data_IF_081468644152
#
_entry.id   IF_081468644152
#
_cell.length_a   1.000
_cell.length_b   1.000
_cell.length_c   1.000
_cell.angle_alpha   90.00
_cell.angle_beta   90.00
_cell.angle_gamma   90.00
#
_symmetry.space_group_name_H-M   'P 1'
#
loop_
_entity.id
_entity.type
_entity.pdbx_description
1 polymer ?
#
# COMPACT_ATOMS: atom_id res chain seq x y z
N UNK A 1 15.36 6.11 9.23
CA UNK A 1 16.37 4.96 10.50
C UNK A 1 16.00 5.53 12.17
N UNK A 2 16.92 6.83 12.00
CA UNK A 2 16.58 7.19 13.54
C UNK A 2 15.19 7.29 14.10
N UNK A 3 14.25 7.79 13.52
CA UNK A 3 13.35 7.59 14.10
C UNK A 3 12.58 5.88 14.92
N UNK A 4 13.31 5.54 13.93
CA UNK A 4 12.44 3.50 14.18
C UNK A 4 13.40 3.09 14.94
N UNK A 5 14.78 3.01 15.08
CA UNK A 5 15.20 3.28 16.48
C UNK A 5 15.69 4.00 17.59
N UNK A 6 15.38 4.99 17.85
CA UNK A 6 14.81 5.90 18.80
C UNK A 6 13.37 5.05 19.38
N UNK A 7 12.49 4.81 18.79
CA UNK A 7 11.14 4.39 19.09
C UNK A 7 10.94 2.88 18.82
N UNK A 8 11.59 2.16 18.83
CA UNK A 8 12.04 0.39 18.24
C UNK A 8 10.61 0.22 17.32
N UNK A 9 10.31 0.60 16.62
CA UNK A 9 9.45 0.53 15.52
C UNK A 9 9.55 0.40 14.48
N UNK A 10 8.82 -0.63 13.47
CA UNK A 10 9.05 -1.06 11.98
C UNK A 10 8.25 0.40 11.70
N UNK A 11 8.86 0.71 10.72
CA UNK A 11 8.19 2.00 9.92
C UNK A 11 7.96 1.32 8.40
N UNK A 12 6.76 1.64 7.98
CA UNK A 12 6.41 1.50 6.55
C UNK A 12 5.79 3.19 5.93
N UNK A 13 6.86 3.59 5.39
CA UNK A 13 6.96 5.17 5.27
C UNK A 13 6.57 5.49 4.13
N UNK A 14 6.02 7.00 3.81
CA UNK A 14 5.76 7.39 2.42
C UNK A 14 6.78 6.98 1.17
N UNK A 15 6.37 7.80 -0.13
CA UNK A 15 7.38 7.31 -0.63
C UNK A 15 8.19 8.97 -1.38
N UNK A 16 9.05 8.79 -1.40
CA UNK A 16 10.09 10.34 -2.13
C UNK A 16 10.21 10.02 -3.51
N UNK A 17 10.56 11.01 -3.99
CA UNK A 17 11.89 11.36 -5.56
C UNK A 17 13.07 10.64 -5.09
N UNK A 18 13.58 9.65 -5.94
CA UNK A 18 14.92 8.92 -5.50
C UNK A 18 15.51 8.96 -6.83
N UNK A 19 16.46 9.64 -6.98
CA UNK A 19 17.56 9.89 -8.08
C UNK A 19 18.46 8.76 -7.96
N UNK A 20 18.40 8.10 -9.21
CA UNK A 20 19.37 6.80 -9.48
C UNK A 20 19.86 6.90 -11.41
N UNK A 21 21.33 6.58 -11.38
CA UNK A 21 21.43 6.77 -12.79
C UNK A 21 21.18 8.02 -13.61
N UNK A 22 21.09 9.22 -13.29
CA UNK A 22 20.13 10.12 -13.58
C UNK A 22 18.81 9.88 -14.21
N UNK A 23 18.11 8.93 -13.88
CA UNK A 23 16.71 8.88 -13.68
C UNK A 23 16.05 9.27 -12.08
N UNK A 24 14.55 9.45 -12.49
CA UNK A 24 13.81 9.99 -10.72
C UNK A 24 13.36 8.69 -10.67
N UNK A 25 12.41 8.17 -9.58
CA UNK A 25 11.48 7.22 -9.57
C UNK A 25 10.68 7.96 -8.37
N UNK A 26 9.39 7.42 -8.64
CA UNK A 26 8.94 7.84 -7.06
C UNK A 26 8.73 5.99 -5.90
N UNK A 27 9.56 6.36 -5.43
CA UNK A 27 10.22 5.51 -4.53
C UNK A 27 9.70 5.47 -3.22
N UNK A 28 8.72 4.11 -2.60
CA UNK A 28 8.49 3.97 -1.56
C UNK A 28 9.38 3.08 -0.27
N UNK A 29 9.79 3.39 0.67
CA UNK A 29 10.73 2.63 1.83
C UNK A 29 9.99 1.68 2.80
N UNK A 30 10.44 1.20 3.32
CA UNK A 30 10.07 0.85 4.87
C UNK A 30 11.41 0.48 5.47
N UNK A 31 11.78 0.55 6.67
CA UNK A 31 12.70 0.54 8.02
C UNK A 31 12.19 -0.62 8.87
N UNK A 32 12.99 -1.13 9.62
CA UNK A 32 13.05 -1.87 10.54
C UNK A 32 13.07 -1.33 11.90
N UNK A 33 12.77 -2.10 13.38
CA UNK A 33 12.97 -1.42 14.46
C UNK A 33 14.93 -1.19 14.84
N UNK A 34 15.42 -1.18 13.91
CA UNK A 34 16.79 -1.11 14.16
C UNK A 34 17.58 -0.13 13.08
N UNK A 35 16.46 0.79 12.50
CA UNK A 35 17.02 1.77 11.22
C UNK A 35 17.46 0.93 9.71
N UNK A 36 17.30 -0.47 9.35
CA UNK A 36 17.87 -1.06 8.56
C UNK A 36 16.53 -1.42 7.34
N UNK A 37 17.34 -0.63 6.31
CA UNK A 37 16.38 -0.38 5.27
C UNK A 37 15.98 -2.41 4.95
N UNK A 38 14.38 -2.27 4.69
CA UNK A 38 13.78 -3.55 4.66
C UNK A 38 13.40 -3.54 3.11
N UNK A 39 12.69 -2.98 2.83
CA UNK A 39 12.03 -2.66 1.54
C UNK A 39 11.98 -0.83 0.95
N UNK A 40 12.34 -0.89 -0.71
CA UNK A 40 12.18 0.01 -1.76
C UNK A 40 11.39 -0.38 -2.69
N UNK A 41 10.45 0.43 -3.07
CA UNK A 41 9.54 0.01 -4.26
C UNK A 41 9.28 1.33 -5.24
N UNK A 42 9.67 1.09 -6.02
CA UNK A 42 9.34 2.15 -7.37
C UNK A 42 7.89 2.14 -8.20
N UNK A 43 7.22 3.15 -7.77
CA UNK A 43 6.28 3.39 -8.16
C UNK A 43 5.77 2.75 -10.35
N UNK A 44 5.17 1.51 -10.11
CA UNK A 44 4.76 1.01 -11.87
C UNK A 44 4.46 1.75 -12.60
N UNK A 45 3.01 2.52 -12.29
CA UNK A 45 1.70 2.88 -12.93
C UNK A 45 2.38 4.63 -12.85
N UNK A 46 2.72 5.12 -13.61
CA UNK A 46 2.89 6.54 -13.34
C UNK A 46 1.01 6.93 -13.42
N UNK A 47 1.12 8.56 -13.49
CA UNK A 47 -0.41 8.94 -13.59
C UNK A 47 -0.17 9.90 -14.77
N UNK A 48 -1.13 9.35 -15.77
CA UNK A 48 -0.83 9.97 -17.20
C UNK A 48 -1.45 11.38 -17.21
N UNK A 49 -2.47 12.03 -16.29
CA UNK A 49 -3.09 13.34 -16.08
C UNK A 49 -2.32 14.00 -15.56
N UNK A 50 -1.54 13.52 -14.83
CA UNK A 50 -0.10 14.31 -14.47
C UNK A 50 0.85 14.33 -14.52
N UNK A 51 0.85 13.98 -15.66
CA UNK A 51 1.90 14.05 -17.24
C UNK A 51 3.30 13.17 -16.44
N UNK A 52 3.33 12.31 -15.40
CA UNK A 52 4.18 12.19 -14.28
C UNK A 52 5.54 11.40 -15.61
N UNK A 53 5.20 10.72 -16.14
CA UNK A 53 6.48 10.34 -17.61
C UNK A 53 7.01 11.26 -17.89
N UNK A 54 6.83 12.30 -17.58
CA UNK A 54 7.77 13.53 -18.44
C UNK A 54 8.81 13.45 -17.57
N UNK A 55 8.55 13.49 -15.90
CA UNK A 55 9.84 13.80 -14.97
C UNK A 55 10.51 12.35 -14.32
N UNK A 56 9.61 11.47 -14.57
CA UNK A 56 9.75 10.27 -13.84
C UNK A 56 9.99 8.87 -14.47
N UNK A 57 10.52 8.34 -14.30
CA UNK A 57 10.66 6.78 -14.38
C UNK A 57 9.85 5.84 -13.78
N UNK A 58 9.31 4.86 -15.09
CA UNK A 58 8.59 3.33 -14.04
C UNK A 58 9.41 2.72 -13.33
N UNK A 59 8.62 2.35 -12.19
CA UNK A 59 9.46 1.05 -11.82
C UNK A 59 9.38 0.06 -12.88
N UNK A 60 9.79 -1.12 -12.72
CA UNK A 60 9.72 -2.33 -13.78
C UNK A 60 9.46 -3.36 -13.20
N UNK A 61 9.50 -3.70 -11.69
CA UNK A 61 9.12 -4.95 -10.98
C UNK A 61 7.98 -4.72 -9.87
N UNK A 62 6.81 -5.90 -10.07
CA UNK A 62 5.90 -5.46 -8.79
C UNK A 62 6.39 -5.68 -7.45
N UNK A 63 5.78 -5.48 -6.59
CA UNK A 63 5.83 -5.28 -5.36
C UNK A 63 6.23 -6.62 -4.99
N UNK A 64 6.87 -6.10 -3.91
CA UNK A 64 7.67 -7.82 -3.16
C UNK A 64 7.01 -7.95 -1.38
N UNK A 65 6.79 -9.08 -1.44
CA UNK A 65 6.40 -9.12 0.27
C UNK A 65 7.43 -9.51 0.76
N UNK A 66 7.77 -8.37 1.94
CA UNK A 66 8.69 -8.22 3.01
C UNK A 66 8.48 -8.28 4.57
N UNK A 67 9.51 -8.95 5.14
CA UNK A 67 9.15 -8.99 6.87
C UNK A 67 9.33 -8.10 7.65
N UNK A 68 8.71 -7.17 8.28
CA UNK A 68 8.53 -6.65 9.48
C UNK A 68 9.23 -7.35 10.84
N UNK A 69 9.44 -6.79 11.56
CA UNK A 69 10.34 -6.99 12.58
C UNK A 69 9.81 -8.45 13.33
N UNK A 70 8.81 -8.43 13.66
CA UNK A 70 7.67 -9.21 14.27
C UNK A 70 7.49 -10.94 13.47
N UNK A 71 8.16 -10.68 11.97
CA UNK A 71 7.99 -12.14 11.25
C UNK A 71 6.92 -11.86 10.35
N UNK A 72 5.67 -10.85 10.35
CA UNK A 72 4.59 -10.17 9.62
C UNK A 72 5.10 -10.15 7.89
N UNK A 73 4.71 -11.14 7.13
CA UNK A 73 4.75 -10.78 5.43
C UNK A 73 4.04 -9.20 5.26
N UNK A 74 4.24 -8.10 4.94
CA UNK A 74 3.73 -7.03 4.25
C UNK A 74 4.29 -6.74 3.32
N UNK A 75 3.31 -5.84 2.44
CA UNK A 75 3.67 -5.16 0.89
C UNK A 75 3.04 -3.98 1.00
N UNK A 76 3.94 -2.69 0.25
CA UNK A 76 3.88 -1.56 -0.19
C UNK A 76 3.52 -1.20 -1.40
N UNK A 77 2.97 0.13 -1.74
CA UNK A 77 2.11 -0.05 -3.32
C UNK A 77 2.32 1.75 -2.89
N UNK A 78 2.18 2.34 -4.36
CA UNK A 78 1.82 3.84 -4.04
C UNK A 78 0.54 4.34 -5.12
N UNK A 79 -0.02 5.42 -4.56
CA UNK A 79 -1.19 5.78 -5.34
C UNK A 79 -1.43 5.24 -6.49
N UNK A 80 -1.49 5.38 -7.08
CA UNK A 80 -2.17 5.14 -8.64
C UNK A 80 -2.20 3.60 -8.86
N UNK A 81 -1.37 2.74 -8.37
CA UNK A 81 -0.98 1.66 -8.32
C UNK A 81 -2.51 0.77 -7.89
N UNK A 82 -2.89 1.48 -6.72
CA UNK A 82 -4.17 1.08 -5.90
C UNK A 82 -5.43 0.78 -7.36
N UNK A 83 -4.97 0.97 -8.67
CA UNK A 83 -5.97 0.92 -9.73
C UNK A 83 -5.75 -0.29 -10.32
N UNK A 84 -4.42 -1.21 -10.17
CA UNK A 84 -3.92 -2.25 -11.18
C UNK A 84 -4.10 -3.12 -10.28
N UNK A 85 -5.29 -4.16 -9.85
CA UNK A 85 -5.22 -5.42 -8.89
C UNK A 85 -3.61 -6.47 -9.19
N UNK A 86 -3.29 -6.31 -10.13
CA UNK A 86 -2.24 -7.43 -10.82
C UNK A 86 -1.54 -7.41 -10.17
N UNK A 87 -0.70 -5.84 -9.48
CA UNK A 87 0.44 -5.67 -8.27
C UNK A 87 -0.02 -6.42 -7.20
N UNK A 88 -1.18 -6.46 -6.61
CA UNK A 88 -1.07 -6.97 -5.51
C UNK A 88 -1.53 -8.38 -5.35
N UNK A 89 -1.77 -9.18 -6.28
CA UNK A 89 -2.11 -10.57 -6.38
C UNK A 89 -0.94 -11.46 -6.12
N UNK A 90 0.08 -10.67 -6.61
CA UNK A 90 1.64 -11.91 -6.59
C UNK A 90 2.04 -11.75 -5.04
N UNK A 91 2.01 -10.78 -4.20
CA UNK A 91 2.56 -10.79 -3.17
C UNK A 91 1.37 -11.33 -2.26
N UNK A 92 0.38 -10.72 -2.11
CA UNK A 92 -0.74 -11.77 -1.55
C UNK A 92 -0.65 -12.82 -1.00
N UNK A 93 -0.46 -13.41 -2.65
CA UNK A 93 -0.09 -15.37 -2.69
C UNK A 93 1.16 -15.81 -2.42
N UNK A 94 2.13 -14.63 -2.17
CA UNK A 94 3.35 -14.92 -1.72
C UNK A 94 3.76 -14.61 0.27
N UNK A 95 1.90 -14.72 0.60
CA UNK A 95 2.17 -14.61 2.33
C UNK A 95 1.94 -13.24 2.65
N UNK A 96 2.32 -12.04 1.92
CA UNK A 96 1.89 -10.63 2.23
C UNK A 96 0.64 -10.91 3.25
N UNK A 97 0.27 -10.50 4.19
CA UNK A 97 -1.19 -10.61 5.17
C UNK A 97 -1.53 -9.55 5.49
N UNK A 98 -0.95 -8.29 5.15
CA UNK A 98 -0.98 -6.81 5.07
C UNK A 98 -0.86 -5.80 3.78
N UNK A 99 -1.32 -5.28 3.15
CA UNK A 99 -1.37 -4.55 2.07
C UNK A 99 -0.82 -2.52 2.33
N UNK A 100 -0.17 -2.14 2.43
CA UNK A 100 0.09 -0.59 2.33
C UNK A 100 0.35 0.07 1.08
N UNK A 101 -0.91 1.15 1.13
CA UNK A 101 -0.95 2.05 -0.33
C UNK A 101 -0.70 3.69 0.49
N UNK A 102 0.47 3.90 -0.15
CA UNK A 102 0.95 5.01 0.63
C UNK A 102 0.48 6.14 -0.73
N UNK A 103 -0.06 7.57 -0.73
CA UNK A 103 -1.13 8.12 -1.58
C UNK A 103 -0.89 9.61 -1.40
N UNK A 104 -1.25 10.24 -2.39
CA UNK A 104 -1.61 11.98 -2.33
C UNK A 104 -2.98 11.66 -3.81
N UNK A 105 -4.16 11.20 -2.79
CA UNK A 105 -5.32 10.95 -3.82
C UNK A 105 -6.49 12.22 -3.39
N UNK A 106 -6.64 12.79 -5.00
CA UNK A 106 -7.75 13.90 -4.49
C UNK A 106 -9.17 13.11 -4.48
N UNK A 107 -9.60 14.45 -3.35
CA UNK A 107 -10.79 14.78 -2.78
C UNK A 107 -11.69 14.12 -4.14
N UNK A 108 -11.75 14.56 -5.70
CA UNK A 108 -12.51 14.40 -6.48
C UNK A 108 -13.05 12.72 -6.79
N UNK A 109 -11.88 12.17 -6.14
CA UNK A 109 -11.89 9.93 -6.83
C UNK A 109 -11.88 9.59 -5.14
N UNK A 110 -12.55 10.77 -4.21
CA UNK A 110 -12.62 9.31 -2.78
C UNK A 110 -13.16 8.29 -2.31
N UNK A 111 -14.32 8.52 -3.19
CA UNK A 111 -15.43 6.81 -3.56
C UNK A 111 -14.81 6.12 -4.13
N UNK A 112 -13.44 6.42 -5.01
CA UNK A 112 -12.20 5.05 -6.15
C UNK A 112 -11.81 4.83 -5.08
N UNK A 113 -11.04 5.62 -4.09
CA UNK A 113 -10.13 5.43 -2.53
C UNK A 113 -10.81 3.89 -2.02
N UNK A 114 -12.00 4.58 -1.51
CA UNK A 114 -13.04 3.18 -0.74
C UNK A 114 -13.29 2.53 -1.68
N UNK A 115 -13.40 2.29 -2.16
CA UNK A 115 -13.85 1.11 -3.35
C UNK A 115 -12.85 0.13 -3.75
N UNK A 116 -11.84 0.66 -4.13
CA UNK A 116 -10.74 -0.02 -4.25
C UNK A 116 -9.84 -0.37 -3.47
N UNK A 117 -9.93 0.24 -2.37
CA UNK A 117 -8.98 -0.11 -1.06
C UNK A 117 -9.89 -1.52 -0.39
N UNK A 118 -11.28 -1.52 -0.70
CA UNK A 118 -12.34 -2.38 0.05
C UNK A 118 -11.73 -3.44 -0.93
N UNK A 119 -11.95 -3.64 -2.41
CA UNK A 119 -12.03 -4.45 -3.05
C UNK A 119 -10.47 -5.13 -3.29
N UNK A 120 -9.36 -4.46 -2.75
CA UNK A 120 -7.91 -5.16 -2.43
C UNK A 120 -8.12 -6.02 -1.80
N UNK A 121 -9.01 -5.67 -0.42
CA UNK A 121 -9.20 -6.69 1.09
C UNK A 121 -9.44 -7.96 0.31
N UNK A 122 -10.62 -7.76 0.27
CA UNK A 122 -11.82 -8.45 -0.29
C UNK A 122 -11.05 -9.91 -0.88
N UNK A 123 -10.89 -9.57 -2.08
CA UNK A 123 -10.04 -10.16 -3.37
C UNK A 123 -9.04 -11.10 -2.97
N UNK A 124 -8.43 -10.26 -2.04
CA UNK A 124 -6.74 -11.03 -1.55
C UNK A 124 -6.72 -11.48 0.04
N UNK A 125 -7.97 -11.41 0.57
CA UNK A 125 -8.06 -11.99 2.24
C UNK A 125 -7.14 -11.47 2.90
N UNK A 126 -6.61 -10.02 2.86
CA UNK A 126 -5.64 -9.43 3.53
C UNK A 126 -6.31 -8.26 4.50
N UNK A 127 -5.44 -7.77 5.30
CA UNK A 127 -5.73 -6.43 5.74
C UNK A 127 -4.90 -5.33 4.62
N UNK A 128 -5.64 -4.23 4.47
CA UNK A 128 -5.48 -3.11 3.21
C UNK A 128 -5.59 -1.92 4.38
N UNK A 129 -4.44 -0.86 4.22
CA UNK A 129 -4.40 0.17 4.87
C UNK A 129 -3.63 1.46 3.97
N UNK A 130 -4.75 1.78 3.93
CA UNK A 130 -4.69 3.48 2.90
C UNK A 130 -4.12 4.64 3.64
N UNK A 131 -2.57 5.42 3.14
CA UNK A 131 -1.83 6.51 4.21
C UNK A 131 -2.24 7.19 2.82
N UNK A 132 -3.27 8.44 3.24
CA UNK A 132 -3.44 9.69 2.55
C UNK A 132 -2.87 10.89 2.96
N UNK A 133 -2.52 11.70 1.55
CA UNK A 133 -2.45 13.28 1.95
C UNK A 133 -3.56 14.20 2.26
N UNK A 134 -3.31 14.95 3.19
CA UNK A 134 -4.71 15.52 3.50
C UNK A 134 -4.06 17.52 2.59
N UNK A 135 -4.99 18.56 2.68
CA UNK A 135 -4.33 19.56 2.64
C UNK A 135 -5.07 19.82 1.12
N UNK A 136 -4.23 20.83 0.62
CA UNK A 136 -4.20 21.63 -0.82
C UNK A 136 -2.67 22.02 -1.01
N UNK A 137 -2.60 21.98 -2.46
CA UNK A 137 -1.19 22.29 -2.76
C UNK A 137 -1.37 23.12 -4.06
N UNK A 138 -2.34 23.93 -3.93
CA UNK A 138 -2.61 24.71 -5.09
C UNK A 138 -3.32 24.84 -5.57
N UNK A 139 -3.37 23.18 -6.47
CA UNK A 139 -3.96 22.87 -7.53
C UNK A 139 -4.76 21.62 -7.09
N UNK A 140 -4.67 20.81 -6.30
CA UNK A 140 -5.63 19.49 -5.79
C UNK A 140 -6.06 19.70 -4.74
N UNK A 141 -6.82 19.60 -4.62
CA UNK A 141 -7.26 18.95 -2.72
C UNK A 141 -6.96 17.29 -2.47
N UNK A 142 -6.27 17.10 -1.56
CA UNK A 142 -6.20 15.61 -1.28
C UNK A 142 -7.11 15.65 -0.39
N UNK A 143 -7.46 13.96 -0.27
CA UNK A 143 -9.08 13.56 0.21
C UNK A 143 -8.60 13.09 1.41
N UNK A 144 -7.54 12.91 2.63
CA UNK A 144 -7.23 12.57 3.67
C UNK A 144 -7.77 10.70 3.40
N UNK A 145 -8.91 10.52 4.43
CA UNK A 145 -9.67 9.17 4.45
C UNK A 145 -8.72 8.21 4.48
N UNK A 146 -7.44 8.63 5.42
CA UNK A 146 -6.50 7.23 5.94
C UNK A 146 -7.26 6.23 6.20
N UNK A 147 -7.15 4.93 6.09
CA UNK A 147 -8.51 3.72 6.38
C UNK A 147 -7.56 2.49 6.85
N UNK A 148 -7.82 1.88 7.11
CA UNK A 148 -7.81 0.32 7.68
C UNK A 148 -9.22 -0.54 7.50
N UNK A 149 -8.55 -1.38 6.71
CA UNK A 149 -9.52 -2.55 5.88
C UNK A 149 -9.42 -3.70 6.74
N UNK A 150 -10.24 -4.71 6.75
CA UNK A 150 -9.94 -6.05 6.98
C UNK A 150 -9.95 -6.88 5.90
N UNK A 151 -9.40 -8.27 6.41
CA UNK A 151 -9.94 -9.09 5.25
C UNK A 151 -11.47 -9.61 4.56
N UNK A 152 -12.25 -9.32 5.26
CA UNK A 152 -13.61 -9.07 4.81
C UNK A 152 -14.25 -7.97 4.24
N UNK A 153 -13.56 -6.96 3.99
CA UNK A 153 -13.92 -5.96 3.67
C UNK A 153 -14.66 -4.84 4.61
N UNK A 154 -14.47 -5.34 5.83
CA UNK A 154 -15.03 -4.16 7.08
C UNK A 154 -13.89 -3.32 7.47
N UNK A 155 -14.80 -2.13 7.61
CA UNK A 155 -13.86 -0.74 8.16
C UNK A 155 -12.95 -0.80 9.29
N UNK A 156 -12.23 -0.85 9.91
CA UNK A 156 -11.32 -1.33 11.17
C UNK A 156 -11.23 0.15 12.06
N UNK A 157 -11.34 0.89 10.79
CA UNK A 157 -10.72 2.85 10.80
C UNK A 157 -10.40 3.66 10.11
N UNK A 158 -10.86 4.84 9.99
CA UNK A 158 -10.98 6.17 9.17
C UNK A 158 -10.58 7.60 9.67
N UNK A 159 -9.93 8.09 9.13
CA UNK A 159 -9.82 9.55 9.18
C UNK A 159 -10.51 10.17 8.43
N UNK A 160 -10.68 11.67 8.81
CA UNK A 160 -11.50 12.21 8.14
C UNK A 160 -10.34 13.14 7.08
N UNK A 161 -10.77 14.45 6.77
CA UNK A 161 -9.94 15.05 5.91
C UNK A 161 -8.75 15.91 6.61
N UNK A 162 -8.81 15.88 7.48
CA UNK A 162 -8.06 16.48 9.04
C UNK A 162 -6.73 15.33 8.69
N UNK A 163 -5.79 16.44 8.79
CA UNK A 163 -4.10 15.31 9.27
C UNK A 163 -4.71 15.11 10.75
N UNK A 164 -4.38 13.98 11.20
CA UNK A 164 -4.77 13.25 12.63
C UNK A 164 -3.43 11.88 12.55
N UNK A 165 -4.37 11.18 13.46
CA UNK A 165 -3.17 9.63 13.75
C UNK A 165 -4.26 8.88 13.86
N UNK A 166 -4.19 7.69 13.04
CA UNK A 166 -5.21 6.30 13.42
C UNK A 166 -4.50 5.65 14.09
N UNK A 167 -4.71 4.98 15.29
CA UNK A 167 -4.13 3.82 16.05
C UNK A 167 -5.57 2.46 16.14
N UNK A 168 -5.29 1.37 15.95
CA UNK A 168 -5.68 0.67 15.66
C UNK A 168 -4.84 -0.95 15.48
N UNK A 169 -5.13 -2.06 16.49
CA UNK A 169 -5.14 -3.52 16.50
C UNK A 169 -5.39 -4.24 15.50
N UNK A 170 -4.37 -4.92 14.77
CA UNK A 170 -4.68 -5.96 13.74
C UNK A 170 -4.50 -7.47 14.20
N UNK A 171 -6.01 -7.96 14.53
CA UNK A 171 -5.52 -9.90 14.52
C UNK A 171 -5.44 -10.16 13.69
N UNK A 172 -4.48 -10.55 13.01
CA UNK A 172 -3.73 -11.07 11.93
C UNK A 172 -4.02 -12.75 11.70
N UNK A 173 -4.86 -13.30 12.68
CA UNK A 173 -5.76 -14.99 12.59
C UNK A 173 -6.65 -14.41 11.37
N UNK A 174 -7.46 -13.31 11.53
CA UNK A 174 -8.92 -13.18 10.56
C UNK A 174 -8.38 -13.51 8.88
N UNK A 175 -6.54 -13.27 8.69
CA UNK A 175 -6.05 -13.44 7.13
C UNK A 175 -6.27 -14.91 7.12
N UNK A 176 -5.76 -14.98 7.96
CA UNK A 176 -5.75 -17.00 8.16
C UNK A 176 -7.17 -17.64 8.22
N UNK A 177 -8.27 -17.42 8.73
CA UNK A 177 -9.43 -17.63 8.71
C UNK A 177 -10.26 -17.45 7.54
N UNK A 178 -10.01 -16.12 6.89
CA UNK A 178 -10.42 -16.13 5.62
C UNK A 178 -10.33 -16.59 4.55
N UNK A 179 -8.85 -16.59 4.69
CA UNK A 179 -8.55 -17.71 3.39
C UNK A 179 -8.75 -19.01 3.58
N UNK A 180 -9.10 -19.48 4.96
CA UNK A 180 -9.64 -20.94 4.86
C UNK A 180 -10.75 -21.02 4.31
N UNK A 181 -11.94 -19.45 4.26
CA UNK A 181 -13.34 -19.64 4.93
C UNK A 181 -13.59 -19.51 3.49
N UNK A 182 -12.77 -18.59 2.51
CA UNK A 182 -12.67 -18.02 1.04
C UNK A 182 -11.49 -18.15 0.70
N UNK A 183 -11.28 -19.47 0.42
CA UNK A 183 -10.00 -20.15 -0.63
C UNK A 183 -9.34 -19.88 -2.23
N UNK A 184 -9.07 -18.85 -2.27
CA UNK A 184 -9.31 -17.88 -3.86
C UNK A 184 -8.04 -18.68 -4.44
N UNK A 185 -6.81 -17.85 -3.15
CA UNK A 185 -5.42 -18.72 -4.06
C UNK A 185 -5.45 -20.15 -4.62
N UNK A 186 -6.03 -20.87 -3.26
CA UNK A 186 -6.28 -22.53 -3.96
C UNK A 186 -6.83 -22.88 -5.31
N UNK A 187 -7.82 -21.79 -5.68
CA UNK A 187 -9.10 -22.12 -6.68
C UNK A 187 -8.50 -21.28 -7.97
N UNK A 188 -7.51 -20.10 -8.13
CA UNK A 188 -6.84 -19.89 -9.07
C UNK A 188 -6.36 -20.14 -9.96
N UNK A 189 -6.50 -20.20 -11.52
CA UNK A 189 -6.86 -20.96 -12.87
C UNK A 189 -5.13 -20.21 -13.41
N UNK A 190 -4.14 -20.26 -12.97
CA UNK A 190 -2.99 -19.42 -13.81
C UNK A 190 -2.49 -19.48 -15.25
N UNK A 191 -2.99 -20.83 -15.54
CA UNK A 191 -2.95 -20.97 -16.92
C UNK A 191 -3.81 -20.55 -17.66
N UNK A 192 -4.80 -19.62 -17.03
CA UNK A 192 -6.14 -18.81 -17.90
C UNK A 192 -5.50 -17.52 -18.20
N UNK A 193 -5.02 -16.96 -17.22
CA UNK A 193 -4.59 -15.48 -16.77
C UNK A 193 -3.52 -15.36 -17.86
N UNK A 194 -3.55 -14.54 -19.05
CA UNK A 194 -2.07 -14.24 -19.85
C UNK A 194 -1.41 -13.03 -19.29
#
# INVERSE_FOLDING_TARGET
KHLAEKYKVDIVAGSVSNIRNNQIFNTAFSVNKSGKLINEYDKVHLVPMLREHEFLTAGENVAEPFQLSDGTYVTQLICYDLRFPELLRYPARSGAKIAFYVAQWPMSRLQHWHSLLKARAIENNMFVIGTNSTGFDGNTEYAGHSIVINPNGDLVGELNESADILTVDLNLNEVEQQRENIPVFKRIKLDLYK
#
